data_IF_930255294416
#
_entry.id   IF_930255294416
#
_cell.length_a   1.000
_cell.length_b   1.000
_cell.length_c   1.000
_cell.angle_alpha   90.00
_cell.angle_beta   90.00
_cell.angle_gamma   90.00
#
_symmetry.space_group_name_H-M   'P 1'
#
loop_
_entity.id
_entity.type
_entity.pdbx_description
1 polymer ?
#
# COMPACT_ATOMS: atom_id res chain seq x y z
N UNK A 1 -0.86 -15.99 11.48
CA UNK A 1 -0.52 -14.75 10.76
C UNK A 1 -1.07 -14.93 9.50
N UNK A 2 -1.87 -14.86 8.53
CA UNK A 2 -2.21 -14.83 7.47
C UNK A 2 -1.16 -13.81 5.95
N UNK A 3 -1.31 -14.69 4.76
CA UNK A 3 -0.29 -14.42 3.65
C UNK A 3 -0.57 -12.72 3.52
N UNK A 4 -1.73 -12.67 3.36
CA UNK A 4 -1.89 -11.17 2.98
C UNK A 4 -1.81 -10.50 4.36
N UNK A 5 -1.45 -10.33 5.55
CA UNK A 5 -1.11 -9.67 6.61
C UNK A 5 0.43 -9.50 6.47
N UNK A 6 0.97 -10.91 6.46
CA UNK A 6 2.28 -10.15 6.22
C UNK A 6 2.95 -9.69 5.00
N UNK A 7 2.15 -9.92 3.46
CA UNK A 7 2.41 -8.80 2.74
C UNK A 7 2.18 -7.30 3.15
N UNK A 8 1.45 -7.44 3.75
CA UNK A 8 0.83 -5.58 3.99
C UNK A 8 2.04 -5.03 4.64
N UNK A 9 2.36 -5.74 5.79
CA UNK A 9 3.37 -5.38 6.81
C UNK A 9 4.71 -5.71 6.57
N UNK A 10 5.00 -6.12 5.47
CA UNK A 10 6.09 -6.00 4.54
C UNK A 10 6.63 -4.93 3.81
N UNK A 11 5.76 -4.83 2.74
CA UNK A 11 5.45 -3.46 2.37
C UNK A 11 5.06 -2.45 2.72
N UNK A 12 4.26 -1.83 3.85
CA UNK A 12 4.46 -0.85 4.84
C UNK A 12 5.98 -0.22 5.44
N UNK A 13 6.42 -1.34 5.79
CA UNK A 13 7.63 -1.13 6.63
C UNK A 13 8.49 -1.38 5.37
N UNK A 14 8.81 -1.01 4.57
CA UNK A 14 9.88 -1.00 3.65
C UNK A 14 9.18 0.32 3.22
N UNK A 15 7.96 0.77 2.59
CA UNK A 15 7.71 2.43 2.93
C UNK A 15 8.27 3.03 4.09
N UNK A 16 7.99 2.98 5.20
CA UNK A 16 8.13 3.46 6.29
C UNK A 16 9.43 3.75 6.60
N UNK A 17 10.66 2.52 6.18
CA UNK A 17 12.19 2.52 6.37
C UNK A 17 12.85 3.33 5.36
N UNK A 18 11.80 3.74 4.45
CA UNK A 18 12.43 4.12 3.19
C UNK A 18 12.42 5.77 3.05
N UNK A 19 10.88 6.02 3.05
CA UNK A 19 10.60 7.41 3.44
C UNK A 19 10.28 8.09 4.73
N UNK A 20 10.51 7.21 5.58
CA UNK A 20 10.27 8.36 7.27
C UNK A 20 8.99 8.42 7.27
N UNK A 21 8.08 7.54 6.54
CA UNK A 21 6.24 7.74 6.69
C UNK A 21 5.95 6.57 8.00
N UNK A 22 5.27 7.53 8.82
CA UNK A 22 4.11 6.35 9.94
C UNK A 22 3.12 6.35 9.01
N UNK A 23 2.57 4.86 8.77
CA UNK A 23 1.30 4.47 8.14
C UNK A 23 0.38 3.83 8.74
N UNK A 24 -0.84 4.01 9.12
CA UNK A 24 -1.40 3.39 10.33
C UNK A 24 -2.32 2.41 9.71
N UNK A 25 -2.78 1.31 10.40
CA UNK A 25 -3.50 0.32 9.83
C UNK A 25 -4.85 -0.01 10.21
N UNK A 26 -5.03 0.68 11.18
CA UNK A 26 -6.24 0.87 12.13
C UNK A 26 -7.03 1.83 11.51
N UNK A 27 -6.98 2.49 10.74
CA UNK A 27 -7.76 3.75 9.97
C UNK A 27 -6.87 5.40 10.03
N UNK A 28 -7.38 6.13 9.53
CA UNK A 28 -6.79 7.12 9.79
C UNK A 28 -6.82 8.37 10.68
N UNK A 29 -5.08 8.63 11.40
CA UNK A 29 -5.35 8.99 12.56
C UNK A 29 -6.19 10.33 12.37
N UNK A 30 -6.73 10.82 13.67
CA UNK A 30 -7.42 12.20 13.85
C UNK A 30 -6.95 13.07 13.72
N UNK A 31 -5.74 13.48 14.13
CA UNK A 31 -5.17 14.73 13.49
C UNK A 31 -4.15 14.85 12.49
N UNK A 32 -4.29 13.66 11.73
CA UNK A 32 -4.22 13.75 10.39
C UNK A 32 -2.63 12.54 10.16
N UNK A 33 -2.63 12.33 9.08
CA UNK A 33 -1.45 11.58 8.68
C UNK A 33 -1.67 10.21 7.66
N UNK A 34 -1.01 9.03 7.29
CA UNK A 34 -1.71 8.43 6.44
C UNK A 34 -2.10 6.91 6.93
N UNK A 35 -2.98 6.46 6.34
CA UNK A 35 -3.59 4.88 6.12
C UNK A 35 -3.72 4.11 5.37
N UNK A 36 -3.52 2.77 5.27
CA UNK A 36 -3.57 1.82 4.80
C UNK A 36 -4.86 0.26 4.83
N UNK A 37 -5.32 0.16 3.88
CA UNK A 37 -6.40 -0.79 3.85
C UNK A 37 -6.29 -1.96 3.04
N UNK A 38 -6.36 -3.37 3.60
CA UNK A 38 -6.28 -4.42 2.41
C UNK A 38 -8.08 -4.33 1.98
N UNK A 39 -7.61 -4.19 0.43
CA UNK A 39 -9.34 -4.67 -0.21
C UNK A 39 -9.35 -6.09 -0.39
N UNK A 40 -10.25 -6.40 -1.40
CA UNK A 40 -10.47 -7.83 -1.93
C UNK A 40 -9.58 -8.66 -2.45
N UNK A 41 -8.51 -9.08 -2.21
CA UNK A 41 -7.32 -9.70 -2.94
C UNK A 41 -8.05 -10.65 -4.56
N UNK A 42 -7.26 -10.57 -5.27
CA UNK A 42 -7.90 -11.35 -6.55
C UNK A 42 -7.02 -12.62 -6.91
N UNK A 43 -7.78 -13.53 -7.17
CA UNK A 43 -6.97 -15.08 -7.10
C UNK A 43 -6.72 -15.18 -8.56
N UNK A 44 -5.31 -15.02 -8.98
CA UNK A 44 -4.56 -15.79 -10.46
C UNK A 44 -3.99 -16.50 -10.04
N UNK A 45 -4.72 -18.01 -9.94
CA UNK A 45 -4.26 -18.93 -9.69
C UNK A 45 -2.86 -19.68 -9.18
N UNK A 46 -2.74 -20.47 -9.83
CA UNK A 46 -1.54 -20.88 -9.31
C UNK A 46 0.05 -20.33 -9.90
N UNK A 47 1.34 -20.51 -9.13
CA UNK A 47 2.72 -20.09 -9.88
C UNK A 47 2.95 -21.50 -10.76
N UNK A 48 3.72 -21.36 -11.53
CA UNK A 48 4.22 -22.16 -13.09
C UNK A 48 4.78 -23.27 -12.45
N UNK A 49 5.28 -23.54 -11.33
CA UNK A 49 5.15 -24.90 -10.46
C UNK A 49 4.47 -25.77 -9.72
N UNK A 50 3.20 -24.59 -9.76
CA UNK A 50 2.12 -25.06 -9.16
C UNK A 50 2.40 -25.41 -7.38
N UNK A 51 3.41 -24.62 -6.77
CA UNK A 51 3.94 -25.20 -5.66
C UNK A 51 2.86 -23.63 -4.76
N UNK A 52 2.78 -22.29 -5.35
CA UNK A 52 2.14 -21.63 -4.63
C UNK A 52 1.08 -21.16 -5.43
N UNK A 53 0.13 -20.25 -4.49
CA UNK A 53 -0.91 -19.01 -4.89
C UNK A 53 -0.39 -18.23 -5.32
N UNK A 54 -0.93 -17.34 -6.35
CA UNK A 54 -0.64 -16.26 -7.03
C UNK A 54 -1.86 -15.52 -6.63
N UNK A 55 -1.77 -14.58 -5.88
CA UNK A 55 -2.62 -13.27 -6.04
C UNK A 55 -2.32 -12.12 -6.23
N UNK A 56 -3.48 -10.98 -6.30
CA UNK A 56 -2.98 -9.40 -6.75
C UNK A 56 -4.10 -8.80 -5.44
N UNK A 57 -3.51 -8.49 -4.73
CA UNK A 57 -3.94 -7.65 -3.07
C UNK A 57 -3.95 -5.72 -4.00
N UNK A 58 -5.30 -5.72 -3.63
CA UNK A 58 -5.26 -4.19 -3.58
C UNK A 58 -5.32 -3.56 -2.07
N UNK A 59 -4.06 -2.81 -2.17
CA UNK A 59 -3.55 -1.44 -0.76
C UNK A 59 -4.25 -0.13 -1.29
N UNK A 60 -5.35 0.31 -0.23
CA UNK A 60 -6.10 1.45 -0.40
C UNK A 60 -4.94 1.59 0.87
N UNK A 61 -4.24 3.10 -0.09
CA UNK A 61 -3.49 4.17 0.98
C UNK A 61 -4.18 5.57 0.90
N UNK A 62 -4.64 5.73 2.10
CA UNK A 62 -5.50 7.29 2.10
C UNK A 62 -4.36 8.17 2.97
N UNK A 63 -4.19 9.41 2.32
CA UNK A 63 -3.63 10.86 3.30
C UNK A 63 -4.41 11.59 3.64
N UNK A 64 -4.17 12.00 4.86
CA UNK A 64 -5.32 13.24 5.33
C UNK A 64 -4.39 14.26 6.15
N UNK A 65 -4.52 15.31 4.98
CA UNK A 65 -3.21 16.92 6.05
C UNK A 65 -3.88 17.94 6.00
N UNK A 66 -4.13 18.76 7.04
CA UNK A 66 -4.66 20.37 6.59
C UNK A 66 -4.47 20.72 5.80
N UNK A 67 -2.80 20.71 4.77
CA UNK A 67 -2.90 21.45 3.64
C UNK A 67 -2.71 20.32 2.32
N UNK A 68 -3.45 20.38 1.18
CA UNK A 68 -3.75 19.79 0.16
C UNK A 68 -2.57 19.23 -0.50
N UNK A 69 -1.50 20.30 -0.76
CA UNK A 69 -0.75 19.91 -1.46
C UNK A 69 0.15 18.83 -0.68
N UNK A 70 0.10 19.01 0.89
CA UNK A 70 1.48 17.86 1.83
C UNK A 70 0.49 16.36 1.32
N UNK A 71 -0.99 16.27 1.33
CA UNK A 71 -1.72 15.25 1.63
C UNK A 71 -1.58 14.66 0.03
N UNK A 72 -1.69 15.07 -0.97
CA UNK A 72 -1.16 14.73 -2.30
C UNK A 72 0.13 14.28 -2.95
N UNK A 73 1.23 15.16 -2.52
CA UNK A 73 3.05 15.24 -2.40
C UNK A 73 3.00 13.83 -1.59
N UNK A 74 2.75 13.61 -0.44
CA UNK A 74 2.69 12.38 0.38
C UNK A 74 2.26 10.84 -0.24
N UNK A 75 0.85 10.86 -0.59
CA UNK A 75 1.05 9.79 -1.58
C UNK A 75 1.90 9.50 -3.13
N UNK A 76 1.75 10.76 -3.76
CA UNK A 76 2.91 10.80 -4.74
C UNK A 76 4.18 10.49 -4.63
N UNK A 77 4.70 10.79 -3.36
CA UNK A 77 6.15 10.00 -3.52
C UNK A 77 6.08 8.49 -3.01
N UNK A 78 5.58 7.77 -2.13
CA UNK A 78 4.70 6.15 -2.00
C UNK A 78 4.70 5.75 -3.58
N UNK A 79 3.95 6.53 -4.17
CA UNK A 79 3.38 5.88 -6.09
C UNK A 79 4.90 5.86 -6.24
N UNK A 80 5.53 7.19 -6.35
CA UNK A 80 6.80 7.02 -7.72
C UNK A 80 8.32 6.03 -6.99
N UNK A 81 8.01 5.87 -5.30
CA UNK A 81 9.19 5.18 -4.45
C UNK A 81 8.98 3.37 -5.04
N UNK A 82 7.24 3.07 -4.64
CA UNK A 82 6.88 1.92 -5.71
C UNK A 82 7.23 1.54 -6.83
N UNK A 83 6.70 2.28 -7.72
CA UNK A 83 6.97 2.17 -9.30
C UNK A 83 8.69 1.87 -9.57
N UNK A 84 9.64 2.73 -8.85
CA UNK A 84 11.03 2.35 -8.74
C UNK A 84 11.74 1.58 -8.33
N UNK A 85 10.97 0.57 -7.33
CA UNK A 85 11.48 -0.20 -6.41
C UNK A 85 12.05 -1.39 -7.60
N UNK A 86 13.28 -1.91 -7.32
CA UNK A 86 13.80 -3.18 -7.95
C UNK A 86 13.51 -4.36 -7.39
N UNK A 87 14.05 -3.97 -6.09
CA UNK A 87 13.64 -5.13 -4.98
C UNK A 87 12.91 -4.94 -4.10
N UNK A 88 11.98 -5.56 -3.71
CA UNK A 88 10.78 -5.50 -2.77
C UNK A 88 10.91 -6.81 -1.51
N UNK A 89 10.88 -6.34 -0.39
CA UNK A 89 11.07 -6.95 0.70
C UNK A 89 10.64 -8.60 0.57
N UNK A 90 11.13 -9.61 1.13
CA UNK A 90 10.65 -10.84 1.83
C UNK A 90 10.56 -11.60 2.52
N UNK A 91 9.37 -12.63 2.68
CA UNK A 91 9.37 -12.87 3.82
C UNK A 91 9.78 -14.48 3.38
N UNK A 92 9.92 -15.70 4.71
CA UNK A 92 9.94 -16.91 4.33
C UNK A 92 8.69 -18.07 4.24
N UNK A 93 7.82 -17.29 4.13
CA UNK A 93 6.21 -17.80 3.85
C UNK A 93 5.99 -17.12 3.05
N UNK A 94 6.12 -15.63 2.34
CA UNK A 94 5.23 -14.88 1.37
C UNK A 94 5.94 -14.35 0.54
N UNK A 95 6.34 -14.59 -0.96
CA UNK A 95 7.17 -13.80 -1.52
C UNK A 95 6.21 -12.52 -2.48
N UNK A 96 6.69 -11.59 -2.53
CA UNK A 96 6.49 -10.49 -3.27
C UNK A 96 6.73 -10.05 -4.36
N UNK A 97 6.00 -10.38 -5.23
CA UNK A 97 6.37 -10.51 -7.02
C UNK A 97 6.63 -8.91 -7.29
N UNK A 98 5.39 -8.35 -7.33
CA UNK A 98 5.56 -7.13 -8.05
C UNK A 98 4.99 -5.96 -6.44
N UNK A 99 4.84 -4.82 -7.12
CA UNK A 99 3.67 -3.71 -6.75
C UNK A 99 4.28 -2.93 -7.63
N UNK A 100 2.77 -2.15 -7.57
CA UNK A 100 2.57 -1.21 -8.92
C UNK A 100 1.54 -0.30 -8.44
N UNK A 101 0.88 0.67 -8.71
CA UNK A 101 -0.23 1.84 -8.63
C UNK A 101 -0.90 1.66 -9.56
N UNK A 102 -1.94 0.87 -9.30
CA UNK A 102 -3.50 0.73 -10.17
C UNK A 102 -3.87 1.92 -10.11
N UNK A 103 -4.66 2.76 -9.30
CA UNK A 103 -4.96 3.98 -9.32
C UNK A 103 -4.38 5.15 -8.98
N UNK A 104 -4.18 6.09 -9.32
CA UNK A 104 -3.04 7.34 -8.88
C UNK A 104 -3.62 8.02 -7.81
N UNK A 105 -3.15 8.65 -7.26
CA UNK A 105 -3.63 9.69 -6.28
C UNK A 105 -4.73 10.61 -6.36
N UNK A 106 -6.15 10.54 -5.78
CA UNK A 106 -6.92 11.13 -6.41
C UNK A 106 -7.30 12.12 -5.27
N UNK A 107 -8.07 13.21 -5.09
CA UNK A 107 -9.04 13.86 -4.56
C UNK A 107 -10.12 12.47 -3.66
N UNK A 108 -10.36 12.30 -2.80
CA UNK A 108 -11.50 11.55 -1.50
C UNK A 108 -12.48 12.96 -1.26
N UNK A 109 -12.05 13.92 -0.92
CA UNK A 109 -12.95 15.03 -0.21
C UNK A 109 -13.01 15.83 0.90
N UNK A 110 -13.10 16.65 1.37
CA UNK A 110 -12.59 17.21 3.07
C UNK A 110 -13.87 17.09 3.91
N UNK A 111 -12.96 17.00 5.22
CA UNK A 111 -13.57 16.44 5.80
C UNK A 111 -13.00 17.15 7.36
N UNK A 112 -13.82 18.38 7.73
CA UNK A 112 -13.42 19.55 8.92
C UNK A 112 -12.58 20.11 7.70
N UNK A 113 -11.33 20.30 8.21
CA UNK A 113 -9.99 20.84 8.28
C UNK A 113 -9.11 20.37 7.54
N UNK A 114 -9.20 18.82 6.84
CA UNK A 114 -8.82 17.78 6.34
C UNK A 114 -8.80 17.63 5.15
N UNK A 115 -7.85 17.65 4.44
CA UNK A 115 -7.80 16.83 2.73
C UNK A 115 -7.70 15.34 3.07
N UNK A 116 -8.61 14.75 2.15
CA UNK A 116 -8.29 13.48 1.74
C UNK A 116 -8.17 12.86 0.87
N UNK A 117 -6.84 12.33 0.23
CA UNK A 117 -6.81 12.12 -1.32
C UNK A 117 -6.79 10.60 -0.62
N UNK A 118 -6.76 9.69 -1.63
CA UNK A 118 -6.19 7.87 -1.52
C UNK A 118 -5.61 7.75 -2.79
N UNK A 119 -5.37 6.54 -2.67
CA UNK A 119 -4.33 5.76 -4.20
C UNK A 119 -4.30 4.45 -4.05
N UNK A 120 -4.55 3.38 -4.73
CA UNK A 120 -4.38 2.17 -4.70
C UNK A 120 -3.32 1.58 -5.21
N UNK A 121 -2.45 0.74 -4.63
CA UNK A 121 -1.56 0.07 -5.01
C UNK A 121 -1.57 -1.38 -4.86
N UNK A 122 -1.59 -2.11 -6.10
CA UNK A 122 -1.55 -3.93 -6.39
C UNK A 122 -0.50 -4.30 -5.66
N UNK A 123 -0.42 -5.10 -4.83
CA UNK A 123 0.70 -5.76 -4.26
C UNK A 123 0.39 -7.20 -5.01
N UNK A 124 1.22 -7.65 -6.08
CA UNK A 124 1.18 -9.39 -6.07
C UNK A 124 2.18 -9.84 -5.39
N UNK A 125 1.39 -11.32 -4.85
CA UNK A 125 1.91 -12.33 -3.77
C UNK A 125 1.58 -13.61 -4.09
N UNK A 126 2.89 -14.21 -3.79
CA UNK A 126 3.05 -15.85 -4.24
C UNK A 126 3.10 -16.32 -2.62
N UNK A 127 2.31 -17.66 -2.38
CA UNK A 127 2.67 -18.37 -0.70
C UNK A 127 2.11 -19.84 -1.04
#
# INVERSE_FOLDING_TARGET
>A
MSPQKIAIRLILNFIEDKLGYTIETAGLPVGGGLSAEAQAAKDNGTTLDRQRQDRTLPLLILSKNKIQGVAMEQLFNIGNFISKATELPQDYSVQLLSASVSTDAAPVGKVGDFWIYSMIVDIRIAF
#
